data_IF_842539672053
#
_entry.id   IF_842539672053
#
_cell.length_a   1.000
_cell.length_b   1.000
_cell.length_c   1.000
_cell.angle_alpha   90.00
_cell.angle_beta   90.00
_cell.angle_gamma   90.00
#
_symmetry.space_group_name_H-M   'P 1'
#
loop_
_entity.id
_entity.type
_entity.pdbx_description
1 polymer ?
#
# COMPACT_ATOMS: atom_id res chain seq x y z
N UNK A 1 -27.66 -26.36 21.79
CA UNK A 1 -28.36 -24.75 21.43
C UNK A 1 -27.12 -24.52 20.47
N UNK A 2 -27.09 -24.30 19.16
CA UNK A 2 -26.02 -24.68 18.09
C UNK A 2 -25.24 -23.10 18.21
N UNK A 3 -24.53 -22.93 18.19
CA UNK A 3 -24.09 -21.49 17.96
C UNK A 3 -23.89 -21.50 16.73
N UNK A 4 -25.19 -20.99 15.84
CA UNK A 4 -25.07 -20.14 14.50
C UNK A 4 -23.64 -19.48 14.50
N UNK A 5 -22.48 -19.49 13.87
CA UNK A 5 -21.25 -18.73 13.59
C UNK A 5 -21.95 -17.83 12.40
N UNK A 6 -23.03 -16.85 12.18
CA UNK A 6 -23.20 -16.40 11.39
C UNK A 6 -22.25 -15.73 10.24
N UNK A 7 -21.94 -16.14 8.92
CA UNK A 7 -21.18 -15.96 8.36
C UNK A 7 -21.21 -14.25 8.26
N UNK A 8 -20.43 -13.33 7.68
CA UNK A 8 -21.02 -12.04 7.73
C UNK A 8 -21.48 -11.98 6.35
N UNK A 9 -22.40 -10.77 5.87
CA UNK A 9 -22.80 -11.19 4.63
C UNK A 9 -23.04 -9.43 3.74
N UNK A 10 -22.66 -9.40 2.90
CA UNK A 10 -22.21 -7.84 1.97
C UNK A 10 -24.15 -8.08 1.19
N UNK A 11 -24.43 -6.73 1.67
CA UNK A 11 -25.46 -6.68 0.64
C UNK A 11 -24.97 -5.24 -0.16
N UNK A 12 -25.26 -5.95 -1.29
CA UNK A 12 -24.58 -4.72 -2.52
C UNK A 12 -26.04 -4.31 -3.68
N UNK A 13 -26.81 -3.43 -3.41
CA UNK A 13 -28.13 -3.35 -3.95
C UNK A 13 -29.24 -4.65 -3.57
N UNK A 14 -29.29 -5.12 -4.27
CA UNK A 14 -30.38 -6.43 -3.61
C UNK A 14 -29.78 -7.44 -3.73
N UNK A 15 -28.56 -7.73 -3.73
CA UNK A 15 -27.77 -9.07 -4.17
C UNK A 15 -27.03 -9.34 -2.40
N UNK A 16 -27.06 -10.67 -1.67
CA UNK A 16 -26.74 -10.57 -0.67
C UNK A 16 -25.48 -11.99 -1.15
N UNK A 17 -24.29 -11.62 -0.72
CA UNK A 17 -22.94 -12.08 -1.00
C UNK A 17 -22.42 -12.77 0.51
N UNK A 18 -22.66 -13.88 0.61
CA UNK A 18 -21.51 -14.55 2.07
C UNK A 18 -20.49 -15.04 1.86
N UNK A 19 -20.04 -14.01 3.10
CA UNK A 19 -18.74 -14.20 3.46
C UNK A 19 -17.78 -15.44 3.97
N UNK A 20 -16.85 -15.68 3.60
CA UNK A 20 -16.21 -16.91 4.55
C UNK A 20 -16.04 -16.11 5.74
N UNK A 21 -15.58 -16.71 7.00
CA UNK A 21 -15.69 -16.14 8.02
C UNK A 21 -13.60 -15.37 8.01
N UNK A 22 -12.82 -15.75 7.46
CA UNK A 22 -11.35 -15.42 7.33
C UNK A 22 -11.38 -14.18 6.39
N UNK A 23 -12.25 -14.23 5.41
CA UNK A 23 -12.45 -12.96 4.75
C UNK A 23 -13.09 -11.57 5.43
N UNK A 24 -14.06 -11.80 6.40
CA UNK A 24 -15.28 -10.89 6.81
C UNK A 24 -13.71 -9.81 7.15
N UNK A 25 -12.71 -10.05 7.80
CA UNK A 25 -11.71 -8.32 8.68
C UNK A 25 -11.01 -8.20 7.34
N UNK A 26 -10.81 -8.88 6.33
CA UNK A 26 -9.92 -8.21 5.50
C UNK A 26 -10.88 -7.20 4.26
N UNK A 27 -12.59 -7.98 4.15
CA UNK A 27 -13.55 -6.59 3.85
C UNK A 27 -13.70 -5.44 4.91
N UNK A 28 -13.83 -5.60 6.19
CA UNK A 28 -14.12 -4.39 7.02
C UNK A 28 -12.51 -3.84 7.47
N UNK A 29 -11.92 -4.15 6.93
CA UNK A 29 -10.51 -3.00 6.81
C UNK A 29 -10.49 -2.30 5.58
N UNK A 30 -10.87 -2.93 4.75
CA UNK A 30 -10.75 -2.16 3.62
C UNK A 30 -12.07 -1.10 3.07
N UNK A 31 -13.41 -1.56 4.20
CA UNK A 31 -14.58 -0.68 3.85
C UNK A 31 -14.17 0.59 4.75
N UNK A 32 -13.16 0.28 6.13
CA UNK A 32 -12.66 1.44 6.93
C UNK A 32 -12.05 2.25 6.28
N UNK A 33 -10.76 1.70 5.44
CA UNK A 33 -9.82 2.59 4.55
C UNK A 33 -10.64 3.51 3.44
N UNK A 34 -11.56 3.04 2.74
CA UNK A 34 -12.45 3.46 2.47
C UNK A 34 -13.08 4.66 2.96
N UNK A 35 -13.76 4.41 3.81
CA UNK A 35 -14.52 5.34 4.85
C UNK A 35 -13.50 6.79 5.08
N UNK A 36 -12.05 6.60 5.41
CA UNK A 36 -11.12 7.87 5.77
C UNK A 36 -10.91 8.32 4.44
N UNK A 37 -11.14 7.96 3.07
CA UNK A 37 -10.90 8.68 2.09
C UNK A 37 -9.74 7.62 1.55
N UNK A 38 -8.85 6.70 2.18
CA UNK A 38 -7.38 6.20 1.28
C UNK A 38 -7.53 5.89 0.17
N UNK A 39 -6.91 5.67 -0.34
CA UNK A 39 -7.08 5.36 -1.91
C UNK A 39 -6.43 3.75 -1.82
N UNK A 40 -7.32 2.65 -1.66
CA UNK A 40 -6.95 1.13 -2.19
C UNK A 40 -7.22 0.80 -3.36
N UNK A 41 -6.06 -0.35 -3.61
CA UNK A 41 -5.88 -0.85 -5.17
C UNK A 41 -6.14 -2.67 -4.92
N UNK A 42 -7.07 -3.03 -5.02
CA UNK A 42 -7.25 -4.59 -5.20
C UNK A 42 -6.53 -4.71 -6.44
N UNK A 43 -6.16 -6.48 -6.37
CA UNK A 43 -5.92 -7.04 -7.12
C UNK A 43 -5.42 -8.51 -6.90
N UNK A 44 -5.33 -9.71 -7.48
CA UNK A 44 -4.67 -10.61 -7.58
C UNK A 44 -3.19 -10.42 -7.12
N UNK A 45 -2.74 -11.29 -6.46
CA UNK A 45 -1.32 -11.48 -5.95
C UNK A 45 -0.25 -12.08 -7.16
N UNK A 46 -0.55 -12.52 -7.87
CA UNK A 46 -0.21 -13.40 -9.13
C UNK A 46 -0.19 -11.67 -10.59
N UNK A 47 -1.14 -10.66 -10.44
CA UNK A 47 -0.82 -9.85 -10.93
C UNK A 47 0.50 -9.20 -11.25
N UNK A 48 0.22 -9.09 -12.80
CA UNK A 48 2.14 -8.62 -13.35
C UNK A 48 1.80 -7.22 -13.72
N UNK A 49 2.71 -6.54 -13.31
CA UNK A 49 2.08 -4.79 -13.56
C UNK A 49 3.22 -4.24 -14.59
N UNK A 50 2.89 -3.32 -15.40
CA UNK A 50 3.39 -2.74 -16.25
C UNK A 50 4.48 -1.63 -15.42
N UNK A 51 5.72 -1.33 -15.85
CA UNK A 51 6.44 -0.26 -15.27
C UNK A 51 5.89 1.09 -14.35
N UNK A 52 5.11 1.20 -15.58
CA UNK A 52 3.87 2.23 -15.51
C UNK A 52 3.04 2.56 -14.02
N UNK A 53 2.38 1.53 -14.49
CA UNK A 53 1.25 1.00 -13.23
C UNK A 53 2.19 0.67 -11.87
N UNK A 54 3.69 0.26 -12.15
CA UNK A 54 4.08 0.26 -10.50
C UNK A 54 4.37 1.67 -10.15
N UNK A 55 4.74 2.95 -10.77
CA UNK A 55 4.72 4.10 -10.93
C UNK A 55 3.74 4.86 -10.34
N UNK A 56 2.36 4.35 -11.34
CA UNK A 56 1.36 4.94 -10.64
C UNK A 56 0.97 4.55 -9.25
N UNK A 57 1.46 3.49 -8.78
CA UNK A 57 0.77 2.45 -7.17
C UNK A 57 1.87 3.54 -6.46
N UNK A 58 3.50 3.60 -6.87
CA UNK A 58 4.45 4.22 -5.45
C UNK A 58 3.81 5.61 -6.13
N UNK A 59 3.59 6.46 -6.39
CA UNK A 59 2.87 7.89 -6.84
C UNK A 59 4.46 8.78 -7.13
N UNK A 60 5.17 7.87 -8.09
CA UNK A 60 6.65 8.30 -8.65
C UNK A 60 6.69 8.31 -10.13
N UNK A 61 7.79 8.81 -10.74
CA UNK A 61 7.70 8.52 -12.50
C UNK A 61 8.29 7.27 -12.38
N UNK A 62 8.14 6.97 -13.56
CA UNK A 62 8.28 5.75 -14.40
C UNK A 62 9.87 4.91 -14.43
N UNK A 63 10.39 6.32 -14.70
CA UNK A 63 12.18 6.39 -14.90
C UNK A 63 12.60 5.93 -13.81
N UNK A 64 11.89 6.32 -11.82
CA UNK A 64 12.36 6.14 -11.10
C UNK A 64 12.21 4.68 -10.75
N UNK A 65 10.89 4.24 -11.17
CA UNK A 65 10.88 2.59 -11.32
C UNK A 65 11.85 1.58 -11.87
N UNK A 66 11.65 2.22 -13.20
CA UNK A 66 12.93 1.39 -13.80
C UNK A 66 14.64 1.65 -13.32
N UNK A 67 14.61 2.53 -12.52
CA UNK A 67 15.71 2.67 -11.86
C UNK A 67 16.50 1.73 -10.41
N UNK A 68 14.76 1.32 -9.53
CA UNK A 68 14.48 0.55 -8.52
C UNK A 68 14.74 -0.80 -9.13
N UNK A 69 14.39 -0.85 -10.34
CA UNK A 69 14.40 -2.46 -10.90
C UNK A 69 15.91 -2.98 -11.45
N UNK A 70 16.65 -1.41 -12.05
CA UNK A 70 18.27 -1.58 -12.17
C UNK A 70 19.10 -1.81 -11.32
N UNK A 71 18.73 -1.22 -10.06
CA UNK A 71 19.61 -1.18 -8.73
C UNK A 71 19.28 -2.47 -8.07
N UNK A 72 17.98 -3.04 -8.42
CA UNK A 72 17.93 -4.54 -7.64
C UNK A 72 17.07 -4.37 -6.39
N UNK A 73 16.61 -3.22 -5.90
CA UNK A 73 15.22 -3.00 -4.85
C UNK A 73 13.70 -3.30 -5.64
N UNK A 74 13.47 -3.78 -7.21
CA UNK A 74 12.32 -4.47 -7.18
C UNK A 74 12.44 -5.56 -7.91
N UNK A 75 12.61 -6.16 -7.64
CA UNK A 75 12.44 -7.42 -8.48
C UNK A 75 11.27 -7.67 -9.43
N UNK A 76 11.50 -8.42 -10.57
CA UNK A 76 10.49 -8.64 -12.14
C UNK A 76 10.82 -9.80 -12.54
N UNK A 77 9.61 -10.30 -13.36
CA UNK A 77 10.43 -10.97 -14.20
C UNK A 77 9.76 -10.55 -15.48
N UNK A 78 10.21 -11.51 -16.77
CA UNK A 78 9.74 -11.02 -18.30
C UNK A 78 8.79 -11.66 -19.02
N UNK A 79 7.75 -10.54 -19.16
CA UNK A 79 6.62 -11.14 -20.31
C UNK A 79 6.98 -10.74 -21.23
N UNK A 80 7.29 -11.50 -22.31
CA UNK A 80 8.07 -11.71 -23.80
C UNK A 80 9.40 -10.93 -23.55
N UNK A 81 9.33 -9.68 -23.95
CA UNK A 81 10.48 -8.50 -23.83
C UNK A 81 10.26 -7.48 -23.02
N UNK A 82 9.18 -7.43 -22.48
CA UNK A 82 8.95 -6.29 -21.02
C UNK A 82 9.11 -6.87 -19.73
N UNK A 83 9.96 -6.25 -19.31
CA UNK A 83 10.07 -6.01 -17.67
C UNK A 83 8.62 -6.19 -17.06
N UNK A 84 8.41 -7.22 -15.91
CA UNK A 84 7.12 -6.86 -15.87
C UNK A 84 7.26 -6.87 -13.79
N UNK A 85 6.82 -6.09 -13.08
CA UNK A 85 7.00 -6.51 -11.27
C UNK A 85 5.55 -6.95 -11.35
N UNK A 86 5.39 -8.16 -9.82
CA UNK A 86 4.39 -8.68 -9.32
C UNK A 86 3.87 -7.32 -8.24
N UNK A 87 2.43 -7.47 -8.25
CA UNK A 87 1.40 -6.40 -7.46
C UNK A 87 2.28 -6.27 -5.77
N UNK A 88 2.43 -8.10 -5.35
CA UNK A 88 2.89 -8.23 -3.94
C UNK A 88 4.45 -7.73 -3.88
N UNK A 89 5.33 -7.82 -4.58
CA UNK A 89 6.51 -6.89 -4.83
C UNK A 89 6.83 -5.45 -4.31
N UNK A 90 5.34 -4.97 -5.51
CA UNK A 90 5.32 -3.23 -5.32
C UNK A 90 4.73 -2.84 -4.01
N UNK A 91 3.58 -3.58 -3.74
CA UNK A 91 3.72 -3.53 -2.51
C UNK A 91 4.72 -4.21 -1.12
N UNK A 92 5.10 -4.52 -1.52
CA UNK A 92 6.32 -4.73 -0.14
C UNK A 92 7.35 -3.86 -0.18
N UNK A 93 7.43 -3.12 -1.61
CA UNK A 93 8.09 -1.83 -1.71
C UNK A 93 7.46 -0.42 -1.32
N UNK A 94 6.62 -0.05 -1.43
CA UNK A 94 5.75 0.38 -0.84
C UNK A 94 5.72 0.25 0.73
N UNK A 95 5.39 -0.50 1.49
CA UNK A 95 5.17 -0.52 2.96
C UNK A 95 6.85 -0.21 3.36
N UNK A 96 8.02 -0.74 3.13
CA UNK A 96 9.65 -0.44 3.09
C UNK A 96 9.73 0.95 3.20
N UNK A 97 9.18 1.69 1.83
CA UNK A 97 9.17 3.14 1.07
C UNK A 97 8.83 3.92 2.52
N UNK A 98 7.42 3.69 2.95
CA UNK A 98 6.55 4.19 4.03
C UNK A 98 7.22 4.00 5.72
N UNK A 99 8.04 3.10 5.92
CA UNK A 99 8.75 2.67 7.13
C UNK A 99 9.66 3.95 6.99
N UNK A 100 10.69 3.73 6.22
CA UNK A 100 11.89 4.61 5.79
C UNK A 100 11.45 5.91 6.26
N UNK A 101 10.53 6.31 5.69
CA UNK A 101 9.73 7.92 5.40
C UNK A 101 9.55 8.13 7.18
N UNK A 102 9.10 7.29 7.95
CA UNK A 102 8.24 7.45 8.96
C UNK A 102 9.35 7.78 10.10
N UNK A 103 10.52 6.79 9.71
CA UNK A 103 11.54 6.68 10.62
C UNK A 103 12.34 8.23 10.80
N UNK A 104 12.51 8.36 9.39
CA UNK A 104 13.24 9.68 8.91
C UNK A 104 12.74 11.15 10.16
N UNK A 105 11.28 10.72 9.67
CA UNK A 105 10.69 11.94 10.16
C UNK A 105 10.55 12.23 11.62
N UNK A 106 10.12 10.79 12.33
CA UNK A 106 10.47 10.92 13.59
C UNK A 106 12.14 11.36 14.29
N UNK A 107 13.03 11.21 13.58
CA UNK A 107 14.57 11.58 13.98
C UNK A 107 14.70 12.87 13.62
N UNK A 108 14.32 13.62 12.69
CA UNK A 108 14.10 14.67 12.33
C UNK A 108 13.32 15.84 13.66
N UNK A 109 12.27 14.74 14.08
CA UNK A 109 11.44 15.50 14.92
C UNK A 109 11.88 15.66 16.19
N UNK A 110 12.82 14.53 16.43
CA UNK A 110 13.65 13.82 17.86
C UNK A 110 14.70 14.82 17.78
N UNK A 111 15.59 15.67 16.55
CA UNK A 111 16.57 16.47 16.69
C UNK A 111 15.99 17.57 16.79
N UNK A 112 14.80 18.04 15.80
CA UNK A 112 14.45 19.29 16.12
C UNK A 112 13.99 19.90 17.97
N UNK A 113 13.52 18.49 18.77
CA UNK A 113 12.86 18.76 19.92
C UNK A 113 14.41 18.85 20.94
N UNK A 114 15.41 18.29 20.56
CA UNK A 114 16.93 18.21 21.20
C UNK A 114 17.32 19.47 20.98
N UNK A 115 17.39 20.02 20.06
CA UNK A 115 18.23 21.49 19.52
C UNK A 115 17.24 22.94 19.70
N UNK A 116 16.24 22.82 20.42
CA UNK A 116 15.53 23.91 20.36
C UNK A 116 15.53 24.70 19.30
N UNK A 117 13.78 25.10 19.10
CA UNK A 117 13.02 25.49 17.87
C UNK A 117 13.80 26.85 17.66
N UNK A 118 14.04 27.21 16.58
CA UNK A 118 13.83 28.93 16.03
C UNK A 118 13.73 29.67 16.98
N UNK A 119 14.44 29.93 17.78
CA UNK A 119 13.91 31.61 18.63
C UNK A 119 13.53 32.60 17.15
N UNK A 120 12.21 32.88 17.44
CA UNK A 120 12.00 34.15 16.21
C UNK A 120 12.98 35.33 16.44
N UNK A 121 13.55 35.51 15.62
CA UNK A 121 14.21 36.96 15.33
C UNK A 121 13.03 37.83 14.99
N UNK A 122 12.71 39.43 15.57
CA UNK A 122 11.79 39.75 15.37
C UNK A 122 11.98 40.56 14.05
N UNK A 123 11.86 40.95 13.13
CA UNK A 123 11.62 41.59 11.98
C UNK A 123 11.26 43.13 12.48
#
# INVERSE_FOLDING_TARGET
>A
MGDSVTSPRILVGDEVITLPSDVADAVQDLLARFANGDSVVIGSARTLLTTSQVADLLGVSRSFVVHLIDDGQLAYEFRGTHRRVSLTETVRYLEESKRERRATLDAIAEVTAQTGGYDGDPF
#
